data_IF_937651865316
#
_entry.id   IF_937651865316
#
_cell.length_a   1.000
_cell.length_b   1.000
_cell.length_c   1.000
_cell.angle_alpha   90.00
_cell.angle_beta   90.00
_cell.angle_gamma   90.00
#
_symmetry.space_group_name_H-M   'P 1'
#
loop_
_entity.id
_entity.type
_entity.pdbx_description
1 polymer ?
#
# COMPACT_ATOMS: atom_id res chain seq x y z
N UNK A 1 6.02 -25.71 -14.02
CA UNK A 1 6.00 -24.38 -13.76
C UNK A 1 5.81 -23.46 -15.06
N UNK A 2 4.73 -22.56 -15.24
CA UNK A 2 4.56 -22.27 -15.90
C UNK A 2 5.59 -20.66 -15.97
N UNK A 3 5.24 -20.28 -17.53
CA UNK A 3 5.76 -19.43 -18.08
C UNK A 3 5.54 -17.89 -17.27
N UNK A 4 4.61 -17.75 -16.91
CA UNK A 4 4.02 -16.60 -15.88
C UNK A 4 4.76 -16.42 -14.37
N UNK A 5 4.80 -17.65 -14.38
CA UNK A 5 5.17 -17.85 -12.79
C UNK A 5 6.74 -17.41 -13.48
N UNK A 6 7.65 -17.86 -13.83
CA UNK A 6 8.89 -17.45 -14.18
C UNK A 6 9.11 -15.67 -13.95
N UNK A 7 8.33 -14.71 -14.88
CA UNK A 7 8.10 -13.22 -15.03
C UNK A 7 7.45 -12.70 -13.55
N UNK A 8 6.61 -13.19 -13.12
CA UNK A 8 6.18 -12.72 -11.86
C UNK A 8 7.04 -12.75 -10.66
N UNK A 9 7.93 -13.42 -10.51
CA UNK A 9 8.70 -13.56 -9.36
C UNK A 9 9.76 -12.45 -9.15
N UNK A 10 10.46 -12.38 -10.16
CA UNK A 10 11.43 -11.51 -10.50
C UNK A 10 11.05 -10.05 -10.68
N UNK A 11 9.53 -9.61 -11.43
CA UNK A 11 9.34 -8.48 -11.09
C UNK A 11 8.79 -7.95 -9.62
N UNK A 12 8.12 -9.23 -8.72
CA UNK A 12 7.77 -8.79 -7.38
C UNK A 12 9.15 -8.48 -6.59
N UNK A 13 10.09 -8.77 -7.02
CA UNK A 13 11.30 -8.62 -6.14
C UNK A 13 11.81 -6.84 -6.50
N UNK A 14 11.48 -6.65 -7.30
CA UNK A 14 11.87 -5.22 -7.76
C UNK A 14 11.26 -3.67 -7.27
N UNK A 15 12.07 -3.54 -5.96
CA UNK A 15 11.36 -2.46 -5.21
C UNK A 15 10.37 -1.14 -5.93
N UNK A 16 11.18 -0.62 -7.36
CA UNK A 16 10.53 0.11 -8.06
C UNK A 16 9.09 -0.26 -9.22
N UNK A 17 9.09 -1.46 -9.39
CA UNK A 17 7.66 -1.74 -10.05
C UNK A 17 6.52 -1.68 -8.85
N UNK A 18 6.65 -2.13 -7.35
CA UNK A 18 6.34 -1.71 -6.28
C UNK A 18 5.79 -0.56 -5.42
N UNK A 19 6.93 0.25 -5.62
CA UNK A 19 6.44 2.01 -5.64
C UNK A 19 5.83 2.23 -6.34
N UNK A 20 5.73 2.36 -8.03
CA UNK A 20 5.09 2.62 -8.64
C UNK A 20 3.86 2.13 -9.09
N UNK A 21 3.32 0.49 -8.85
CA UNK A 21 1.99 0.16 -8.49
C UNK A 21 1.34 1.04 -7.03
N UNK A 22 2.14 0.96 -5.69
CA UNK A 22 1.50 1.97 -5.11
C UNK A 22 1.15 3.36 -5.44
N UNK A 23 2.13 3.67 -6.16
CA UNK A 23 2.06 5.22 -6.02
C UNK A 23 0.60 5.65 -7.49
N UNK A 24 0.75 4.71 -7.97
CA UNK A 24 -0.63 4.79 -8.60
C UNK A 24 -1.99 4.46 -7.81
N UNK A 25 -2.03 3.25 -7.47
CA UNK A 25 -3.13 3.13 -6.46
C UNK A 25 -3.59 4.00 -5.33
N UNK A 26 -2.68 4.71 -4.83
CA UNK A 26 -2.95 5.46 -3.45
C UNK A 26 -3.32 6.84 -4.04
N UNK A 27 -2.32 7.58 -5.32
CA UNK A 27 -3.05 8.52 -5.90
C UNK A 27 -3.94 8.51 -6.20
N UNK A 28 -4.60 7.48 -6.81
CA UNK A 28 -6.10 7.54 -7.68
C UNK A 28 -7.12 7.04 -6.57
N UNK A 29 -6.59 6.36 -4.99
CA UNK A 29 -7.60 6.39 -3.93
C UNK A 29 -7.71 7.68 -3.37
N UNK A 30 -6.14 8.64 -3.10
CA UNK A 30 -6.44 9.70 -2.57
C UNK A 30 -7.18 11.39 -2.76
N UNK A 31 -7.27 11.11 -4.55
CA UNK A 31 -8.02 11.68 -5.20
C UNK A 31 -9.12 11.43 -5.53
N UNK A 32 -9.89 10.13 -5.25
CA UNK A 32 -11.17 9.70 -5.21
C UNK A 32 -11.93 10.08 -4.02
N UNK A 33 -11.28 9.78 -2.65
CA UNK A 33 -11.17 10.41 -1.21
C UNK A 33 -11.58 11.85 -1.05
N UNK A 34 -10.34 12.71 -2.10
CA UNK A 34 -10.75 14.31 -1.92
C UNK A 34 -11.81 14.39 -2.49
N UNK A 35 -12.47 14.25 -3.68
CA UNK A 35 -13.02 14.98 -4.66
C UNK A 35 -13.93 13.94 -4.39
N UNK A 36 -14.80 13.13 -4.35
CA UNK A 36 -15.59 12.58 -3.25
C UNK A 36 -16.30 11.49 -2.36
N UNK A 37 -15.44 11.97 -0.69
CA UNK A 37 -15.21 10.77 0.23
C UNK A 37 -17.01 10.21 -0.04
N UNK A 38 -18.25 11.14 -0.28
CA UNK A 38 -18.95 9.94 -0.31
C UNK A 38 -19.63 8.90 -1.27
N UNK A 39 -19.09 9.13 -2.42
CA UNK A 39 -18.99 7.95 -3.64
C UNK A 39 -18.00 6.84 -3.02
N UNK A 40 -16.75 7.25 -2.15
CA UNK A 40 -15.42 6.32 -2.10
C UNK A 40 -16.25 5.60 -0.87
N UNK A 41 -17.02 6.34 0.30
CA UNK A 41 -17.32 5.58 1.65
C UNK A 41 -18.61 4.62 0.74
N UNK A 42 -19.41 4.92 0.11
CA UNK A 42 -20.25 4.09 -0.43
C UNK A 42 -19.87 2.49 -0.96
N UNK A 43 -18.90 2.95 -1.92
CA UNK A 43 -18.48 1.98 -2.79
C UNK A 43 -17.58 0.77 -1.28
N UNK A 44 -17.03 1.68 -0.76
CA UNK A 44 -16.37 0.55 0.11
C UNK A 44 -17.14 -0.16 1.27
N UNK A 45 -17.81 1.14 2.34
CA UNK A 45 -18.82 0.34 3.29
C UNK A 45 -20.68 0.85 3.20
N UNK A 46 -20.86 0.45 1.70
CA UNK A 46 -22.30 0.64 1.49
C UNK A 46 -23.58 1.51 1.96
N UNK A 47 -22.44 2.55 2.73
CA UNK A 47 -22.94 4.19 3.62
C UNK A 47 -23.49 5.07 2.27
N UNK A 48 -24.57 5.15 1.82
CA UNK A 48 -24.77 6.41 1.02
C UNK A 48 -24.89 7.45 1.50
N UNK A 49 -25.19 7.46 2.74
CA UNK A 49 -25.36 9.14 3.48
C UNK A 49 -24.43 9.47 5.08
N UNK A 50 -23.17 9.07 4.56
CA UNK A 50 -22.40 9.27 5.63
C UNK A 50 -22.32 10.74 6.17
N UNK A 51 -21.66 10.38 7.70
CA UNK A 51 -21.64 12.08 8.29
C UNK A 51 -21.10 13.14 7.53
N UNK A 52 -21.10 14.57 8.11
CA UNK A 52 -20.16 15.09 7.85
C UNK A 52 -18.58 15.16 8.34
N UNK A 53 -18.78 14.07 9.85
CA UNK A 53 -17.16 14.03 10.55
C UNK A 53 -16.64 12.90 9.52
N UNK A 54 -17.54 11.91 8.83
CA UNK A 54 -17.07 11.02 8.13
C UNK A 54 -16.51 11.20 6.75
N UNK A 55 -17.36 12.67 6.36
CA UNK A 55 -16.86 13.13 5.16
C UNK A 55 -15.09 13.73 5.22
N UNK A 56 -15.26 14.61 6.17
CA UNK A 56 -14.00 15.16 6.65
C UNK A 56 -12.90 14.48 7.07
N UNK A 57 -13.24 13.13 7.87
CA UNK A 57 -12.23 12.27 7.82
C UNK A 57 -11.69 11.65 6.67
N UNK A 58 -12.62 11.11 5.60
CA UNK A 58 -12.55 10.76 4.02
C UNK A 58 -11.33 11.81 3.36
N UNK A 59 -11.75 13.27 3.33
CA UNK A 59 -10.46 14.34 3.08
C UNK A 59 -9.01 14.26 3.40
N UNK A 60 -9.14 14.05 4.72
CA UNK A 60 -7.92 14.24 5.48
C UNK A 60 -7.43 12.42 5.24
N UNK A 61 -7.96 11.52 5.21
CA UNK A 61 -7.74 9.79 4.63
C UNK A 61 -7.03 10.31 3.10
N UNK A 62 -7.84 10.73 2.21
CA UNK A 62 -7.52 10.89 1.10
C UNK A 62 -6.29 11.69 0.78
N UNK A 63 -6.32 12.88 1.44
CA UNK A 63 -4.99 13.55 1.55
C UNK A 63 -3.52 12.65 1.95
N UNK A 64 -3.70 12.02 3.05
CA UNK A 64 -2.55 11.64 3.41
C UNK A 64 -2.22 10.00 2.57
N UNK A 65 -3.49 9.57 1.77
CA UNK A 65 -3.15 8.49 -0.03
C UNK A 65 -2.14 8.80 -0.51
N UNK A 66 -2.54 10.31 -0.72
CA UNK A 66 -1.79 11.20 -2.08
C UNK A 66 -0.04 11.61 -1.95
N UNK A 67 -0.36 12.34 -0.01
CA UNK A 67 0.99 11.93 0.22
C UNK A 67 1.85 10.58 0.07
N UNK A 68 1.31 9.79 0.04
CA UNK A 68 2.08 8.46 0.42
C UNK A 68 2.33 7.91 -1.58
N UNK A 69 1.22 7.96 -2.47
CA UNK A 69 1.42 7.68 -3.50
C UNK A 69 2.65 8.38 -3.90
N UNK A 70 2.35 9.71 -3.87
CA UNK A 70 3.64 11.21 -4.02
C UNK A 70 5.50 10.42 -3.75
N UNK A 71 5.19 10.21 -2.40
CA UNK A 71 6.54 9.81 -1.88
C UNK A 71 6.96 8.47 -1.97
N UNK A 72 6.12 7.71 -2.85
CA UNK A 72 6.39 6.43 -3.97
C UNK A 72 6.97 6.58 -5.26
N UNK A 73 6.16 7.65 -5.64
CA UNK A 73 6.48 7.82 -7.27
C UNK A 73 7.97 8.28 -7.01
N UNK A 74 8.54 9.38 -5.98
CA UNK A 74 9.81 9.94 -6.03
C UNK A 74 10.90 8.68 -5.58
N UNK A 75 10.31 7.59 -4.62
CA UNK A 75 11.10 6.60 -4.19
C UNK A 75 11.17 5.75 -5.24
N UNK A 76 10.83 5.15 -6.54
CA UNK A 76 10.53 4.41 -7.05
C UNK A 76 12.15 3.71 -7.94
N UNK A 77 12.91 5.07 -8.18
CA UNK A 77 14.60 5.11 -8.89
C UNK A 77 15.22 5.11 -7.77
N UNK A 78 15.18 5.63 -6.40
CA UNK A 78 15.96 5.76 -5.34
C UNK A 78 16.31 4.04 -4.67
N UNK A 79 17.42 3.65 -5.28
CA UNK A 79 17.84 1.73 -5.27
C UNK A 79 18.63 1.88 -4.00
N UNK A 80 18.20 1.65 -3.01
CA UNK A 80 18.70 0.65 -1.77
C UNK A 80 19.38 1.66 -0.89
N UNK A 81 18.55 2.87 -0.31
CA UNK A 81 18.42 3.73 0.40
C UNK A 81 17.74 3.25 1.62
N UNK A 82 18.29 4.07 3.00
CA UNK A 82 17.78 4.08 4.15
C UNK A 82 16.14 4.43 4.08
N UNK A 83 16.03 5.70 2.96
CA UNK A 83 14.67 6.26 3.35
C UNK A 83 13.99 5.45 2.05
N UNK A 84 14.40 4.86 1.06
CA UNK A 84 13.66 3.36 0.31
C UNK A 84 12.92 2.31 1.12
N UNK A 85 14.09 1.90 2.00
CA UNK A 85 13.66 1.07 2.89
C UNK A 85 12.85 0.98 4.36
N UNK A 86 12.91 2.51 4.79
CA UNK A 86 11.84 2.85 5.34
C UNK A 86 10.55 3.19 4.95
N UNK A 87 11.02 3.29 3.55
CA UNK A 87 8.77 3.52 3.16
C UNK A 87 8.75 2.30 2.74
N UNK A 88 9.15 1.10 2.53
CA UNK A 88 8.78 0.16 2.51
C UNK A 88 8.02 -0.62 3.45
N UNK A 89 8.92 -0.46 4.41
CA UNK A 89 8.21 -1.00 6.14
C UNK A 89 7.17 -0.44 6.54
N UNK A 90 7.40 0.97 5.73
CA UNK A 90 6.00 1.74 6.56
C UNK A 90 4.53 1.05 5.51
N UNK A 91 4.85 0.76 4.20
CA UNK A 91 3.91 0.46 3.49
C UNK A 91 3.76 -0.58 4.23
N UNK A 92 4.08 -1.90 4.32
CA UNK A 92 4.46 -3.36 4.74
C UNK A 92 3.14 -2.86 6.20
N UNK A 93 3.18 -1.70 6.76
CA UNK A 93 2.61 -1.81 7.92
C UNK A 93 0.68 -1.19 7.61
N UNK A 94 1.25 0.00 6.93
CA UNK A 94 0.11 0.56 5.75
C UNK A 94 -1.08 -0.59 5.70
N UNK A 95 -0.37 -1.03 4.60
CA UNK A 95 -1.27 -2.43 4.05
C UNK A 95 -1.72 -3.38 4.67
N UNK A 96 -1.06 -4.24 5.79
CA UNK A 96 -1.50 -4.96 6.71
C UNK A 96 -2.54 -4.33 7.46
N UNK A 97 -2.16 -2.91 7.94
CA UNK A 97 -3.27 -2.41 8.71
C UNK A 97 -4.70 -1.75 8.72
N UNK A 98 -4.44 -0.99 7.17
CA UNK A 98 -5.75 -1.48 6.08
C UNK A 98 -6.33 -2.24 6.01
N UNK A 99 -6.03 -3.70 5.37
CA UNK A 99 -6.11 -4.69 5.46
C UNK A 99 -7.16 -5.51 6.88
N UNK A 100 -6.53 -5.50 7.81
CA UNK A 100 -7.30 -5.17 9.13
C UNK A 100 -8.51 -4.49 9.44
N UNK A 101 -8.47 -2.76 9.02
CA UNK A 101 -9.83 -1.91 9.33
C UNK A 101 -10.75 -2.28 8.47
N UNK A 102 -10.34 -2.76 7.05
CA UNK A 102 -11.65 -3.00 5.87
C UNK A 102 -12.11 -4.41 6.48
N UNK A 103 -11.27 -5.61 6.43
CA UNK A 103 -12.00 -6.81 7.31
C UNK A 103 -12.63 -6.77 8.77
N UNK A 104 -12.39 -5.72 9.60
CA UNK A 104 -13.45 -5.33 10.87
C UNK A 104 -14.48 -4.60 10.50
N UNK A 105 -14.32 -4.16 9.12
CA UNK A 105 -15.57 -2.82 8.34
C UNK A 105 -16.50 -3.94 8.42
N UNK A 106 -16.05 -4.82 7.39
CA UNK A 106 -16.94 -5.85 6.02
C UNK A 106 -17.55 -7.17 7.39
N UNK A 107 -16.96 -7.27 8.45
CA UNK A 107 -17.37 -8.34 9.58
C UNK A 107 -18.32 -7.95 10.85
N UNK A 108 -18.28 -6.27 10.44
CA UNK A 108 -19.33 -5.35 11.24
C UNK A 108 -20.64 -5.13 10.49
N UNK A 109 -20.32 -4.98 9.35
CA UNK A 109 -21.95 -4.19 8.57
C UNK A 109 -22.21 -5.04 8.08
N UNK A 110 -23.56 -5.21 8.31
CA UNK A 110 -24.53 -5.93 7.28
C UNK A 110 -24.25 -5.70 5.56
N UNK A 111 -24.11 -4.48 5.38
CA UNK A 111 -23.74 -3.91 3.94
C UNK A 111 -22.72 -3.21 3.85
N UNK A 112 -21.43 -4.30 3.20
CA UNK A 112 -20.45 -4.08 2.59
C UNK A 112 -20.54 -3.52 1.27
N UNK A 113 -20.21 -2.69 1.24
CA UNK A 113 -20.35 -1.74 -0.38
C UNK A 113 -19.18 -2.89 -0.84
N UNK A 114 -19.69 -2.85 -2.55
CA UNK A 114 -19.04 -4.02 -2.81
C UNK A 114 -17.44 -3.21 -3.77
N UNK A 115 -16.50 -2.49 -3.38
CA UNK A 115 -15.31 -2.28 -3.34
C UNK A 115 -14.60 -2.57 -1.77
N UNK A 116 -15.26 -3.52 -1.06
CA UNK A 116 -14.93 -3.75 0.15
C UNK A 116 -13.63 -4.79 -0.09
N UNK A 117 -14.28 -6.09 -0.35
CA UNK A 117 -13.73 -7.07 -0.25
C UNK A 117 -12.81 -7.02 -1.77
N UNK A 118 -12.99 -6.92 -2.36
CA UNK A 118 -11.46 -6.37 -3.31
C UNK A 118 -10.62 -5.61 -2.79
N UNK A 119 -10.98 -4.50 -2.28
CA UNK A 119 -10.02 -3.70 -1.48
C UNK A 119 -8.87 -4.66 -0.54
N UNK A 120 -9.72 -6.02 0.62
CA UNK A 120 -9.38 -6.28 1.04
C UNK A 120 -7.77 -7.29 0.66
N UNK A 121 -8.37 -7.75 -0.76
CA UNK A 121 -7.69 -8.60 -1.50
C UNK A 121 -6.61 -7.74 -2.14
N UNK A 122 -6.52 -6.62 -2.35
CA UNK A 122 -5.36 -5.83 -3.29
C UNK A 122 -4.68 -5.45 -1.61
N UNK A 123 -4.92 -5.19 -0.39
CA UNK A 123 -4.14 -4.82 0.61
C UNK A 123 -3.39 -5.94 1.17
N UNK A 124 -4.43 -7.43 0.50
CA UNK A 124 -3.05 -9.35 1.30
C UNK A 124 -2.01 -8.67 -0.03
N UNK A 125 -2.18 -8.76 -1.35
CA UNK A 125 -1.50 -8.65 -2.31
C UNK A 125 -0.30 -7.96 -1.91
N UNK A 126 -0.73 -6.34 -1.82
CA UNK A 126 0.40 -5.84 -1.54
C UNK A 126 1.41 -5.55 -0.38
N UNK A 127 0.73 -6.29 0.83
CA UNK A 127 1.47 -6.97 1.84
C UNK A 127 2.47 -7.93 2.07
N UNK A 128 2.04 -8.91 1.04
CA UNK A 128 3.01 -10.14 0.30
C UNK A 128 4.02 -9.54 -0.06
N UNK A 129 3.68 -8.49 -1.03
CA UNK A 129 4.22 -8.24 -1.88
C UNK A 129 5.54 -7.25 -1.19
N UNK A 130 5.24 -6.45 -0.30
CA UNK A 130 6.11 -5.54 0.62
C UNK A 130 7.28 -6.56 1.74
N UNK A 131 6.61 -8.23 2.12
CA UNK A 131 7.30 -9.12 2.55
C UNK A 131 8.08 -9.49 1.59
N UNK A 132 7.94 -9.89 0.50
CA UNK A 132 8.85 -10.31 -0.69
C UNK A 132 10.16 -9.81 -0.82
N UNK A 133 9.26 -8.13 -1.15
CA UNK A 133 10.31 -7.15 -1.33
C UNK A 133 11.81 -6.80 -0.28
N UNK A 134 11.27 -6.93 1.37
CA UNK A 134 12.26 -6.96 2.09
C UNK A 134 13.26 -8.00 2.56
N UNK A 135 12.12 -9.55 2.05
CA UNK A 135 13.43 -10.12 2.02
C UNK A 135 14.27 -10.27 0.86
N UNK A 136 14.11 -9.66 -0.40
CA UNK A 136 14.99 -9.71 -1.62
C UNK A 136 16.03 -8.70 -1.15
N UNK A 137 16.10 -7.38 -0.13
CA UNK A 137 17.10 -6.79 0.40
C UNK A 137 18.32 -7.71 0.69
N UNK A 138 19.62 -7.30 0.13
CA UNK A 138 20.48 -7.91 1.11
C UNK A 138 21.06 -7.09 2.31
N UNK A 139 21.14 -7.23 3.15
CA UNK A 139 21.12 -6.63 4.10
C UNK A 139 22.70 -6.71 4.37
N UNK A 140 23.25 -4.96 3.85
CA UNK A 140 24.44 -4.90 3.71
C UNK A 140 25.30 -5.08 5.10
N UNK A 141 25.85 -6.63 5.07
CA UNK A 141 26.50 -6.78 6.64
C UNK A 141 28.17 -6.36 6.72
N UNK A 142 27.93 -5.25 7.44
CA UNK A 142 28.91 -4.23 7.47
C UNK A 142 30.34 -5.60 7.67
N UNK A 143 31.07 -5.58 6.33
CA UNK A 143 32.45 -5.79 6.41
C UNK A 143 33.26 -5.06 7.25
N UNK A 144 33.00 -5.77 8.77
CA UNK A 144 34.23 -5.10 9.54
C UNK A 144 35.35 -5.71 9.06
N UNK A 145 35.98 -4.71 8.45
CA UNK A 145 37.60 -4.98 8.29
C UNK A 145 38.28 -4.94 8.96
N UNK A 146 39.25 -6.35 9.40
CA UNK A 146 40.03 -6.25 10.12
C UNK A 146 41.46 -5.96 9.60
N UNK A 147 41.61 -4.64 9.77
CA UNK A 147 42.91 -3.75 9.99
C UNK A 147 43.39 -4.25 10.72
N UNK A 148 44.04 -5.42 10.85
CA UNK A 148 44.94 -6.10 11.76
C UNK A 148 46.22 -5.76 11.22
N UNK A 149 47.04 -4.72 11.08
CA UNK A 149 48.72 -4.24 10.52
C UNK A 149 49.35 -3.36 11.50
#
# INVERSE_FOLDING_TARGET
>A
MSAIEGAVIPAMRSHGSLFFATALLECGAGLALLGSPALATWLVLGVRTPSPEALFLGRIGGAGLLAIGVACWFARDDRGSRAQQGLLRALLVYNAGACAALVLAGTASPTAGVALWPGVGLHVVMTIWCVLSLRASPIARGTSGNTSG
#
